data_IF_113346042807
#
_entry.id   IF_113346042807
#
_cell.length_a   1.000
_cell.length_b   1.000
_cell.length_c   1.000
_cell.angle_alpha   90.00
_cell.angle_beta   90.00
_cell.angle_gamma   90.00
#
_symmetry.space_group_name_H-M   'P 1'
#
loop_
_entity.id
_entity.type
_entity.pdbx_description
1 polymer ?
#
# COMPACT_ATOMS: atom_id res chain seq x y z
N UNK A 1 -18.09 10.43 5.92
CA UNK A 1 -16.21 10.27 5.35
C UNK A 1 -16.48 9.57 4.23
N UNK A 2 -16.08 9.96 3.04
CA UNK A 2 -15.61 8.71 1.89
C UNK A 2 -13.75 8.89 1.88
N UNK A 3 -13.94 7.36 2.48
CA UNK A 3 -12.37 6.80 2.55
C UNK A 3 -11.67 6.37 1.03
N UNK A 4 -10.75 6.81 0.69
CA UNK A 4 -10.29 6.78 -0.65
C UNK A 4 -9.14 5.96 -0.30
N UNK A 5 -8.59 4.86 -1.62
CA UNK A 5 -7.88 4.18 -1.67
C UNK A 5 -7.10 4.19 -3.39
N UNK A 6 -5.99 4.34 -3.11
CA UNK A 6 -4.97 3.71 -4.36
C UNK A 6 -4.60 3.15 -4.41
N UNK A 7 -4.59 2.29 -5.51
CA UNK A 7 -3.65 0.69 -5.59
C UNK A 7 -2.97 0.58 -6.99
N UNK A 8 -1.93 0.85 -6.71
CA UNK A 8 -1.07 0.63 -8.07
C UNK A 8 -0.17 -0.93 -8.10
N UNK A 9 -0.44 -1.64 -8.86
CA UNK A 9 0.03 -3.39 -8.70
C UNK A 9 0.63 -2.91 -10.31
N UNK A 10 2.02 -3.64 -10.12
CA UNK A 10 3.43 -3.63 -11.20
C UNK A 10 3.07 -5.00 -11.23
N UNK A 11 3.43 -5.94 -12.30
CA UNK A 11 4.25 -7.26 -12.64
C UNK A 11 4.79 -6.85 -14.15
N UNK A 12 6.38 -7.59 -13.70
CA UNK A 12 6.97 -7.32 -14.86
C UNK A 12 8.19 -8.61 -15.02
N UNK A 13 7.76 -9.26 -16.43
CA UNK A 13 8.79 -10.09 -16.68
C UNK A 13 10.36 -9.84 -17.23
N UNK A 14 11.20 -9.96 -15.97
CA UNK A 14 12.24 -9.30 -16.42
C UNK A 14 13.30 -10.44 -17.44
N UNK A 15 13.24 -12.18 -17.22
CA UNK A 15 13.57 -13.23 -17.69
C UNK A 15 12.68 -14.29 -17.53
N UNK A 16 12.32 -15.39 -18.55
CA UNK A 16 11.77 -16.39 -18.28
C UNK A 16 11.29 -17.43 -16.57
N UNK A 17 12.67 -17.14 -16.50
CA UNK A 17 12.90 -17.44 -14.98
C UNK A 17 13.18 -17.08 -13.74
N UNK A 18 12.29 -15.41 -14.03
CA UNK A 18 12.20 -13.98 -13.04
C UNK A 18 11.59 -13.19 -13.31
N UNK A 19 10.64 -13.08 -12.67
CA UNK A 19 9.37 -12.33 -12.28
C UNK A 19 9.49 -11.71 -10.79
N UNK A 20 9.24 -9.90 -10.94
CA UNK A 20 8.99 -8.91 -10.58
C UNK A 20 7.49 -8.22 -10.22
N UNK A 21 7.00 -8.38 -8.88
CA UNK A 21 5.75 -8.11 -8.59
C UNK A 21 6.58 -6.39 -7.95
N UNK A 22 5.42 -5.18 -7.97
CA UNK A 22 5.35 -4.14 -6.96
C UNK A 22 3.83 -3.75 -7.28
N UNK A 23 3.82 -3.41 -5.75
CA UNK A 23 2.61 -3.18 -5.09
C UNK A 23 2.56 -2.03 -4.27
N UNK A 24 1.57 -1.38 -4.56
CA UNK A 24 2.42 0.23 -3.42
C UNK A 24 -0.20 0.47 -3.40
N UNK A 25 0.08 0.85 -2.13
CA UNK A 25 -1.42 0.51 -1.64
C UNK A 25 -0.91 2.20 -0.89
N UNK A 26 -2.04 3.15 -1.29
CA UNK A 26 -1.74 4.38 -0.41
C UNK A 26 -3.33 4.46 0.01
N UNK A 27 -3.87 4.48 1.01
CA UNK A 27 -4.87 4.57 2.08
C UNK A 27 -5.25 6.24 2.54
N UNK A 28 -6.09 7.22 1.91
CA UNK A 28 -6.23 8.86 2.60
C UNK A 28 -7.24 8.30 3.48
N UNK A 29 -7.34 8.72 4.63
CA UNK A 29 -7.67 9.15 5.63
C UNK A 29 -8.63 7.70 6.23
N UNK A 30 -7.53 6.56 6.76
CA UNK A 30 -8.04 5.22 6.92
C UNK A 30 -9.23 5.25 8.54
N UNK A 31 -10.24 4.72 8.13
CA UNK A 31 -10.98 4.46 9.20
C UNK A 31 -11.91 5.55 9.29
N UNK A 32 -12.24 6.55 8.28
CA UNK A 32 -13.68 7.90 8.31
C UNK A 32 -12.93 8.53 9.00
N UNK A 33 -11.84 8.87 9.93
CA UNK A 33 -11.19 9.87 11.04
C UNK A 33 -11.11 9.65 12.33
N UNK A 34 -11.25 8.12 12.64
CA UNK A 34 -10.94 7.97 14.04
C UNK A 34 -10.03 8.26 14.51
N UNK A 35 -10.44 9.39 15.98
CA UNK A 35 -9.68 9.74 17.00
C UNK A 35 -8.44 9.03 17.09
N UNK A 36 -6.97 9.50 16.99
CA UNK A 36 -5.93 8.38 17.70
C UNK A 36 -5.98 8.74 18.99
N UNK A 37 -6.26 7.26 19.48
CA UNK A 37 -6.21 7.31 20.94
C UNK A 37 -5.52 7.48 21.79
N UNK A 38 -4.14 7.73 21.32
CA UNK A 38 -2.51 8.33 21.77
C UNK A 38 -2.14 9.44 21.29
N UNK A 39 -2.90 10.13 20.93
CA UNK A 39 -2.88 11.50 20.52
C UNK A 39 -3.84 12.53 20.53
N UNK A 40 -4.71 12.87 21.55
CA UNK A 40 -6.05 13.42 21.64
C UNK A 40 -5.93 14.87 20.92
N UNK A 41 -6.21 14.94 19.46
CA UNK A 41 -6.32 16.33 18.71
C UNK A 41 -5.56 15.66 17.49
N UNK A 42 -4.83 15.20 17.29
CA UNK A 42 -4.46 13.97 16.16
C UNK A 42 -5.16 13.31 15.04
N UNK A 43 -5.08 13.87 13.53
CA UNK A 43 -5.86 12.34 12.83
C UNK A 43 -5.13 11.67 12.58
N UNK A 44 -5.42 10.45 12.21
CA UNK A 44 -4.76 9.21 12.06
C UNK A 44 -4.14 9.89 10.34
N UNK A 45 -2.63 9.39 10.28
CA UNK A 45 -2.35 10.36 9.01
C UNK A 45 -2.33 9.17 7.92
N UNK A 46 -2.11 9.50 6.60
CA UNK A 46 -2.19 8.96 5.27
C UNK A 46 -1.45 7.49 5.72
N UNK A 47 -1.56 6.57 4.94
CA UNK A 47 -0.91 5.01 5.59
C UNK A 47 -0.61 4.92 4.31
N UNK A 48 0.92 4.69 3.50
CA UNK A 48 1.09 4.09 2.33
C UNK A 48 2.01 2.75 2.63
N UNK A 49 1.48 1.67 1.81
CA UNK A 49 1.92 -0.06 2.30
C UNK A 49 2.83 -0.07 0.41
N UNK A 50 3.76 -0.12 0.53
CA UNK A 50 4.56 -0.49 -0.34
C UNK A 50 5.08 -1.91 -0.03
N UNK A 51 4.93 -3.16 -1.21
CA UNK A 51 5.50 -4.21 -1.59
C UNK A 51 6.09 -4.12 -2.65
N UNK A 52 7.36 -5.23 -2.57
CA UNK A 52 7.72 -5.92 -3.53
C UNK A 52 7.73 -7.65 -3.94
N UNK A 53 7.44 -8.05 -4.99
CA UNK A 53 7.85 -9.84 -4.72
C UNK A 53 8.05 -9.95 -5.63
N UNK A 54 9.36 -10.88 -5.52
CA UNK A 54 10.22 -11.47 -6.90
C UNK A 54 10.18 -13.05 -6.97
N UNK A 55 10.20 -13.60 -7.92
CA UNK A 55 9.88 -14.54 -8.32
C UNK A 55 11.04 -15.33 -9.14
N UNK A 56 12.12 -15.97 -8.60
CA UNK A 56 12.98 -16.85 -9.42
C UNK A 56 12.40 -18.42 -9.72
N UNK A 57 12.72 -19.05 -10.63
CA UNK A 57 12.53 -20.45 -10.76
C UNK A 57 13.77 -21.09 -11.56
N UNK A 58 13.77 -22.06 -10.68
CA UNK A 58 15.24 -23.13 -11.45
C UNK A 58 14.81 -24.34 -12.29
#
# INVERSE_FOLDING_TARGET
>A
SAETVVEATYQYQVTPWWQLQADLQHFFRPSGGIPNPNAPGARIGDETVVGVRTTITF
#
